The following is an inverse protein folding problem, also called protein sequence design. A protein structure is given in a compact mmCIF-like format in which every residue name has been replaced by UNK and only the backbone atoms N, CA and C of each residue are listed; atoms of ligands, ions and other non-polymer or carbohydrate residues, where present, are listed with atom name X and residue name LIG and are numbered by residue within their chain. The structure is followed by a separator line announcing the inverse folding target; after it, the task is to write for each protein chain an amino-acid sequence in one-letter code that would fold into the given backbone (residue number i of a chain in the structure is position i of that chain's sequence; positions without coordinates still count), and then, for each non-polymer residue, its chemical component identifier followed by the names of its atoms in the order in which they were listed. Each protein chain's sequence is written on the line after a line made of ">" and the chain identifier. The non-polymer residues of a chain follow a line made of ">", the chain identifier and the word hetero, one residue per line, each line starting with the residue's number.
data_IF_136718268101
#
_entry.id   IF_136718268101
#
_cell.length_a   1.000
_cell.length_b   1.000
_cell.length_c   1.000
_cell.angle_alpha   90.00
_cell.angle_beta   90.00
_cell.angle_gamma   90.00
#
_symmetry.space_group_name_H-M   'P 1'
#
loop_
_entity.id
_entity.type
_entity.pdbx_description
1 polymer ?
#
# COMPACT_ATOMS: atom_id res chain seq x y z
N UNK A 1 6.01 -24.50 -7.47
CA UNK A 1 6.66 -23.31 -7.96
C UNK A 1 6.69 -21.99 -6.87
N UNK A 2 7.75 -21.59 -6.63
CA UNK A 2 7.63 -20.35 -5.09
C UNK A 2 7.90 -19.23 -6.07
N UNK A 3 6.63 -18.77 -6.04
CA UNK A 3 6.36 -17.10 -6.24
C UNK A 3 6.81 -16.27 -5.72
N UNK A 4 7.21 -15.46 -6.49
CA UNK A 4 7.92 -13.94 -5.71
C UNK A 4 9.04 -14.27 -4.58
N UNK A 5 9.78 -15.29 -4.95
CA UNK A 5 11.06 -15.57 -4.44
C UNK A 5 12.25 -15.45 -5.51
N UNK A 6 13.17 -14.84 -5.46
CA UNK A 6 14.33 -15.07 -5.97
C UNK A 6 15.22 -15.31 -5.20
N UNK A 7 16.03 -16.12 -5.91
CA UNK A 7 17.41 -17.63 -4.84
C UNK A 7 18.53 -15.89 -4.72
N UNK A 8 18.98 -15.29 -6.00
CA UNK A 8 19.81 -14.21 -5.82
C UNK A 8 19.36 -13.17 -6.21
N UNK A 9 19.09 -11.75 -5.25
CA UNK A 9 18.52 -10.57 -5.65
C UNK A 9 19.86 -10.04 -6.66
N UNK A 10 21.03 -10.02 -6.36
CA UNK A 10 22.01 -9.56 -7.69
C UNK A 10 21.33 -10.03 -8.71
N UNK A 11 21.23 -10.88 -9.32
CA UNK A 11 20.87 -11.43 -10.33
C UNK A 11 19.55 -10.45 -11.01
N UNK A 12 18.74 -9.78 -10.42
CA UNK A 12 17.30 -9.12 -10.91
C UNK A 12 17.94 -7.85 -11.25
N UNK A 13 17.83 -7.54 -12.58
CA UNK A 13 17.80 -6.31 -13.13
C UNK A 13 16.48 -5.25 -12.75
N UNK A 14 16.90 -4.56 -12.49
CA UNK A 14 15.68 -3.76 -11.57
C UNK A 14 16.06 -2.16 -12.19
N UNK A 15 16.26 -2.50 -13.95
CA UNK A 15 16.25 -1.05 -14.10
C UNK A 15 14.85 -0.98 -15.13
N UNK A 16 14.53 -0.17 -15.17
CA UNK A 16 13.23 0.00 -16.17
C UNK A 16 13.04 -0.22 -17.42
N UNK A 17 12.16 -0.83 -18.27
CA UNK A 17 12.18 -0.91 -19.53
C UNK A 17 12.00 0.21 -20.69
N UNK A 18 13.27 0.23 -21.26
CA UNK A 18 12.72 1.24 -22.44
C UNK A 18 11.62 1.78 -22.82
N UNK A 19 11.20 2.99 -22.52
CA UNK A 19 9.87 3.04 -23.00
C UNK A 19 9.65 3.39 -24.39
N UNK A 20 8.81 2.65 -25.10
CA UNK A 20 8.04 2.29 -26.48
C UNK A 20 7.50 3.82 -27.04
N UNK A 21 7.99 3.93 -28.17
CA UNK A 21 8.08 5.31 -29.16
C UNK A 21 6.67 5.97 -28.96
N UNK A 22 5.61 5.03 -29.17
CA UNK A 22 4.15 5.13 -28.71
C UNK A 22 3.48 5.64 -27.91
N UNK A 23 4.23 5.39 -26.52
CA UNK A 23 4.11 5.93 -25.03
C UNK A 23 4.55 6.98 -24.67
N UNK A 24 5.60 7.58 -25.31
CA UNK A 24 6.36 8.69 -25.19
C UNK A 24 5.91 9.70 -26.21
N UNK A 25 5.07 9.22 -27.25
CA UNK A 25 4.23 10.32 -28.43
C UNK A 25 3.32 10.67 -26.88
N UNK A 26 2.49 9.55 -26.47
CA UNK A 26 1.10 9.82 -25.44
C UNK A 26 1.56 10.79 -24.43
N UNK A 27 2.33 10.39 -23.35
CA UNK A 27 3.19 11.40 -22.58
C UNK A 27 3.57 12.76 -22.94
N UNK A 28 3.64 13.01 -24.35
CA UNK A 28 4.31 14.36 -24.97
C UNK A 28 3.27 15.02 -24.58
N UNK A 29 1.96 14.61 -25.58
CA UNK A 29 0.88 14.73 -25.66
C UNK A 29 -0.38 15.07 -24.41
N UNK A 30 0.47 14.71 -23.36
CA UNK A 30 -0.34 14.94 -22.11
C UNK A 30 -0.06 16.27 -21.48
N UNK A 31 -0.67 17.44 -21.50
CA UNK A 31 -1.02 18.57 -20.82
C UNK A 31 -1.19 18.42 -19.67
N UNK A 32 0.03 18.33 -18.38
CA UNK A 32 0.13 18.00 -17.08
C UNK A 32 -0.39 19.69 -16.41
N UNK A 33 -1.42 19.86 -16.54
CA UNK A 33 -1.87 21.28 -15.91
C UNK A 33 -2.29 20.55 -14.04
N UNK A 34 -1.79 19.59 -13.61
CA UNK A 34 -2.15 19.38 -12.27
C UNK A 34 -0.82 18.83 -11.41
N UNK A 35 -0.93 19.02 -10.07
CA UNK A 35 0.25 18.60 -9.30
C UNK A 35 0.08 17.06 -9.19
N UNK A 36 0.98 16.33 -9.50
CA UNK A 36 1.30 14.78 -9.07
C UNK A 36 1.67 14.78 -8.02
N UNK A 37 0.14 13.90 -7.36
CA UNK A 37 0.44 13.72 -6.10
C UNK A 37 0.49 11.98 -6.04
N UNK A 38 1.91 11.58 -4.97
CA UNK A 38 2.49 9.78 -4.87
C UNK A 38 1.74 9.84 -3.62
N UNK A 39 1.41 8.27 -3.66
CA UNK A 39 0.83 7.93 -3.14
C UNK A 39 1.88 6.43 -2.78
N UNK A 40 2.83 6.04 -1.36
CA UNK A 40 3.58 4.70 -1.45
C UNK A 40 3.76 4.57 -0.02
N UNK A 41 3.24 3.32 0.02
CA UNK A 41 3.25 2.31 1.53
C UNK A 41 3.20 1.02 1.18
N UNK A 42 3.27 0.17 2.09
CA UNK A 42 3.69 -1.07 2.07
C UNK A 42 1.86 -2.07 2.59
N UNK A 43 1.80 -3.52 2.35
CA UNK A 43 0.40 -3.85 2.46
C UNK A 43 0.56 -4.29 3.84
N UNK A 44 -0.09 -3.31 4.39
CA UNK A 44 -0.85 -3.46 5.93
C UNK A 44 0.78 -2.89 6.97
N UNK A 45 0.35 -2.82 8.55
CA UNK A 45 1.48 -2.10 9.09
C UNK A 45 1.63 -2.91 10.85
N UNK A 46 0.88 -4.20 10.76
CA UNK A 46 0.79 -5.07 11.87
C UNK A 46 2.06 -5.56 12.13
N UNK A 47 2.63 -5.97 11.00
CA UNK A 47 3.84 -6.63 11.12
C UNK A 47 5.01 -6.66 12.14
N UNK A 48 5.55 -7.08 13.07
CA UNK A 48 6.61 -7.36 14.00
C UNK A 48 7.81 -6.66 13.98
N UNK A 49 7.99 -7.56 12.70
CA UNK A 49 9.21 -7.08 11.62
C UNK A 49 9.87 -5.72 11.93
N UNK A 50 8.55 -4.77 11.32
CA UNK A 50 8.81 -3.40 11.36
C UNK A 50 9.72 -2.78 12.90
N UNK A 51 9.70 -3.25 13.72
CA UNK A 51 10.16 -2.65 15.16
C UNK A 51 11.64 -2.95 14.84
N UNK A 52 11.85 -1.43 14.89
CA UNK A 52 13.61 -1.21 14.69
C UNK A 52 13.50 -0.98 13.42
N UNK A 53 13.10 -1.13 12.49
CA UNK A 53 13.06 -0.62 10.97
C UNK A 53 12.33 0.62 10.58
N UNK A 54 10.95 0.10 10.63
CA UNK A 54 9.93 1.85 10.49
C UNK A 54 9.72 1.99 11.73
N UNK A 55 9.29 1.17 12.98
CA UNK A 55 8.83 1.78 14.29
C UNK A 55 9.78 1.72 15.31
N UNK A 56 10.14 2.58 16.05
CA UNK A 56 10.86 2.42 17.50
C UNK A 56 10.72 1.10 17.99
N UNK A 57 11.84 0.34 18.39
CA UNK A 57 12.09 -1.32 18.61
C UNK A 57 10.98 -1.64 19.69
N UNK A 58 10.64 -0.32 20.99
CA UNK A 58 9.59 -0.18 21.80
C UNK A 58 8.09 0.16 21.62
N UNK A 59 8.01 0.10 20.20
CA UNK A 59 6.67 0.72 19.75
C UNK A 59 5.37 -0.38 20.00
N UNK A 60 4.26 -0.25 21.41
CA UNK A 60 3.32 -0.74 21.51
C UNK A 60 2.58 -1.05 19.80
N UNK A 61 1.73 -2.39 19.81
CA UNK A 61 1.08 -3.30 18.68
C UNK A 61 -0.32 -1.76 18.19
N UNK A 62 -0.89 -1.29 19.30
CA UNK A 62 -1.83 -0.34 19.17
C UNK A 62 -1.18 1.13 18.63
N UNK A 63 -0.04 1.47 18.59
CA UNK A 63 0.84 2.62 17.92
C UNK A 63 1.36 2.32 16.63
N UNK A 64 1.23 1.36 15.80
CA UNK A 64 1.79 0.91 14.46
C UNK A 64 0.88 1.72 13.39
N UNK A 65 -0.38 1.60 13.61
CA UNK A 65 -0.74 2.81 12.32
C UNK A 65 -0.25 3.95 12.79
N UNK A 66 0.03 4.62 13.96
CA UNK A 66 0.08 5.68 13.74
C UNK A 66 1.93 6.26 13.43
N UNK A 67 2.46 5.46 14.02
CA UNK A 67 4.24 5.63 13.91
C UNK A 67 3.95 4.88 11.98
N UNK A 68 3.60 4.07 11.55
CA UNK A 68 3.73 4.16 10.09
C UNK A 68 3.34 5.45 9.13
N UNK A 69 2.01 5.78 9.69
CA UNK A 69 1.76 7.15 9.02
C UNK A 69 2.94 8.24 9.26
N UNK A 70 3.90 8.06 9.86
CA UNK A 70 4.70 9.29 10.14
C UNK A 70 5.86 8.73 8.89
N UNK A 71 6.16 7.97 8.06
CA UNK A 71 7.00 7.09 7.39
C UNK A 71 6.17 7.38 5.76
N UNK A 72 5.02 6.83 5.78
CA UNK A 72 4.49 6.88 4.63
C UNK A 72 3.38 7.35 4.97
N UNK A 73 2.69 7.59 3.38
CA UNK A 73 1.50 8.24 3.17
C UNK A 73 -0.13 7.58 2.49
N UNK A 74 0.51 6.32 2.70
CA UNK A 74 -0.58 5.45 2.09
C UNK A 74 -0.46 4.07 2.67
N UNK A 75 -1.21 3.22 2.52
CA UNK A 75 -1.62 1.49 3.16
C UNK A 75 -2.27 0.46 2.16
N UNK A 76 -2.11 -0.40 1.44
CA UNK A 76 -2.75 -1.42 1.42
C UNK A 76 -3.84 -2.19 2.73
N UNK A 77 -5.11 -2.29 2.76
CA UNK A 77 -5.37 -2.63 3.61
C UNK A 77 -6.33 -4.23 3.18
N UNK A 78 -5.29 -5.84 3.46
CA UNK A 78 -6.07 -6.75 2.96
C UNK A 78 -7.13 -7.15 3.85
N UNK A 79 -7.06 -7.01 5.03
CA UNK A 79 -8.53 -7.43 5.93
C UNK A 79 -9.49 -7.24 5.44
N UNK A 80 -9.65 -6.33 4.80
CA UNK A 80 -10.65 -6.14 4.63
C UNK A 80 -11.50 -6.74 3.58
N UNK A 81 -10.51 -7.78 2.83
CA UNK A 81 -10.71 -8.97 1.86
C UNK A 81 -11.79 -9.90 2.45
N UNK A 82 -11.66 -10.11 4.00
CA UNK A 82 -12.62 -11.06 4.63
C UNK A 82 -13.72 -10.86 5.17
N UNK A 83 -14.13 -9.41 5.52
CA UNK A 83 -15.09 -8.53 5.97
C UNK A 83 -14.70 -7.09 5.97
N UNK A 84 -16.09 -6.31 5.86
CA UNK A 84 -16.20 -5.27 6.76
C UNK A 84 -15.63 -4.78 7.86
N UNK A 85 -14.74 -3.71 7.99
CA UNK A 85 -14.26 -3.41 9.71
C UNK A 85 -15.63 -3.02 10.72
N UNK A 86 -16.00 -2.96 11.59
CA UNK A 86 -16.77 -2.23 12.32
C UNK A 86 -16.58 -0.92 12.53
N UNK A 87 -17.68 -0.06 12.61
CA UNK A 87 -17.32 1.49 12.86
C UNK A 87 -16.31 1.98 13.25
N UNK A 88 -16.24 1.51 15.33
CA UNK A 88 -15.09 1.80 16.32
C UNK A 88 -13.65 1.22 15.57
N UNK A 89 -13.87 0.59 14.55
CA UNK A 89 -12.26 0.54 13.94
C UNK A 89 -11.74 1.03 13.16
N UNK A 90 -12.82 1.35 12.14
CA UNK A 90 -12.72 2.23 11.21
C UNK A 90 -12.58 4.21 11.92
N UNK A 91 -12.70 3.84 13.09
CA UNK A 91 -12.66 5.34 13.44
C UNK A 91 -11.25 5.66 14.29
N UNK A 92 -10.97 3.91 15.08
CA UNK A 92 -9.56 3.99 15.74
C UNK A 92 -8.08 4.30 14.25
N UNK A 93 -8.96 3.87 12.90
CA UNK A 93 -7.61 3.61 11.98
C UNK A 93 -7.65 5.09 11.53
N UNK A 94 -8.84 5.95 11.51
CA UNK A 94 -8.89 7.65 11.21
C UNK A 94 -8.07 8.35 11.76
N UNK A 95 -8.28 7.79 13.38
CA UNK A 95 -7.64 9.27 14.89
C UNK A 95 -6.37 8.58 14.88
N UNK A 96 -6.29 7.96 14.36
CA UNK A 96 -4.69 7.36 14.49
C UNK A 96 -3.60 8.03 13.30
N UNK A 97 -4.21 8.53 12.33
CA UNK A 97 -2.97 9.15 10.99
C UNK A 97 -3.48 10.39 10.59
N UNK A 98 -2.71 11.25 9.66
CA UNK A 98 -3.64 12.89 9.25
C UNK A 98 -4.19 12.51 8.22
N UNK A 99 -5.14 13.84 8.36
CA UNK A 99 -5.95 13.74 6.96
C UNK A 99 -5.42 13.54 6.00
N UNK A 100 -4.53 13.78 4.77
CA UNK A 100 -4.13 13.16 3.95
C UNK A 100 -3.52 11.77 3.56
N UNK A 101 -3.99 11.01 4.90
CA UNK A 101 -3.41 9.68 4.46
C UNK A 101 -4.44 9.23 3.86
N UNK A 102 -4.03 8.07 2.92
CA UNK A 102 -4.87 7.37 1.79
C UNK A 102 -4.96 5.75 2.47
N UNK A 103 -5.98 5.45 2.50
CA UNK A 103 -6.05 4.06 2.79
C UNK A 103 -7.15 3.31 1.55
N UNK A 104 -5.94 2.16 0.59
CA UNK A 104 -6.56 1.40 -0.38
C UNK A 104 -7.29 0.53 0.50
N UNK A 105 -8.19 0.41 0.46
CA UNK A 105 -9.30 -1.28 1.19
C UNK A 105 -9.14 -2.23 -0.59
N UNK A 106 -8.60 -3.45 0.01
CA UNK A 106 -9.09 -4.54 -0.94
C UNK A 106 -10.52 -4.75 -0.30
N UNK A 107 -11.17 -5.05 -1.95
CA UNK A 107 -12.95 -5.04 -2.55
C UNK A 107 -12.80 -6.58 -1.26
N UNK A 108 -13.87 -6.65 -0.73
CA UNK A 108 -14.19 -8.26 -0.15
C UNK A 108 -14.49 -9.40 -1.01
N UNK A 109 -13.84 -10.54 -0.88
CA UNK A 109 -14.69 -11.54 -1.59
C UNK A 109 -15.38 -11.79 -1.85
N UNK A 110 -15.94 -11.68 -1.03
CA UNK A 110 -17.88 -12.06 -1.81
C UNK A 110 -18.31 -11.04 -2.57
N UNK A 111 -17.62 -9.95 -2.85
CA UNK A 111 -17.51 -9.24 -4.35
C UNK A 111 -16.93 -9.91 -5.44
N UNK A 112 -15.96 -10.24 -5.30
CA UNK A 112 -14.87 -10.26 -6.75
C UNK A 112 -14.97 -11.83 -6.73
N UNK A 113 -15.23 -12.66 -5.85
CA UNK A 113 -15.21 -14.06 -5.73
C UNK A 113 -16.82 -14.70 -6.57
N UNK A 114 -17.74 -13.86 -6.30
CA UNK A 114 -18.96 -14.36 -6.63
C UNK A 114 -18.76 -15.57 -7.57
N UNK A 115 -19.64 -16.77 -7.26
CA UNK A 115 -19.93 -18.14 -8.44
C UNK A 115 -21.01 -17.66 -9.40
N UNK A 116 -22.50 -17.13 -8.23
CA UNK A 116 -23.30 -17.00 -8.93
C UNK A 116 -23.78 -14.89 -9.79
N UNK A 117 -23.29 -14.57 -10.42
CA UNK A 117 -23.69 -13.74 -11.35
C UNK A 117 -23.38 -14.47 -12.70
#
# INVERSE_FOLDING_TARGET
>A
MKFGQVDDMDLVDFKLPIIGEETKTILSNLKSSSKLNFYFGAPGWSDQKFKGLIYPAKTPAKNFLSEYSKQFNSIEVNATRYGTPKENVLKKWYDSVNETFKFSMKVPQVITHRKDI
#
